data_IF_803942880876
#
_entry.id   IF_803942880876
#
_cell.length_a   1.000
_cell.length_b   1.000
_cell.length_c   1.000
_cell.angle_alpha   90.00
_cell.angle_beta   90.00
_cell.angle_gamma   90.00
#
_symmetry.space_group_name_H-M   'P 1'
#
loop_
_entity.id
_entity.type
_entity.pdbx_description
1 polymer ?
#
# COMPACT_ATOMS: atom_id res chain seq x y z
N UNK A 1 30.54 -12.31 16.41
CA UNK A 1 28.58 -12.52 16.21
C UNK A 1 28.13 -11.21 16.25
N UNK A 2 27.33 -11.08 14.82
CA UNK A 2 26.36 -9.53 14.64
C UNK A 2 26.95 -8.84 14.17
N UNK A 3 27.47 -8.89 12.89
CA UNK A 3 27.62 -7.75 11.88
C UNK A 3 26.72 -7.95 10.63
N UNK A 4 25.88 -8.69 10.72
CA UNK A 4 24.90 -9.32 9.18
C UNK A 4 23.25 -8.67 9.72
N UNK A 5 22.70 -7.85 11.04
CA UNK A 5 21.39 -7.24 10.70
C UNK A 5 21.96 -5.50 10.19
N UNK A 6 23.04 -5.14 10.22
CA UNK A 6 23.06 -3.92 9.40
C UNK A 6 23.01 -2.95 7.97
N UNK A 7 22.98 -4.46 7.25
CA UNK A 7 22.95 -4.65 5.80
C UNK A 7 21.78 -4.58 4.73
N UNK A 8 20.57 -4.50 5.54
CA UNK A 8 19.50 -5.47 5.33
C UNK A 8 18.78 -3.17 5.08
N UNK A 9 18.98 -2.41 6.07
CA UNK A 9 18.19 -0.99 6.01
C UNK A 9 18.96 -0.15 4.67
N UNK A 10 19.89 -0.55 4.29
CA UNK A 10 20.18 1.02 3.32
C UNK A 10 20.37 0.70 1.67
N UNK A 11 19.12 -0.10 1.18
CA UNK A 11 18.63 -0.40 -0.02
C UNK A 11 17.51 0.46 -0.57
N UNK A 12 16.71 1.33 0.88
CA UNK A 12 15.53 1.59 -0.14
C UNK A 12 15.75 3.30 -0.14
N UNK A 13 17.03 3.97 -0.47
CA UNK A 13 17.32 4.90 -1.12
C UNK A 13 17.29 5.48 -2.65
N UNK A 14 17.64 4.39 -3.60
CA UNK A 14 17.76 4.90 -5.16
C UNK A 14 17.00 3.95 -5.90
N UNK A 15 15.99 4.60 -6.24
CA UNK A 15 15.46 3.64 -7.21
C UNK A 15 13.78 3.37 -7.36
N UNK A 16 13.31 4.43 -7.63
CA UNK A 16 11.70 4.53 -8.41
C UNK A 16 11.36 3.09 -8.10
N UNK A 17 10.56 2.68 -6.99
CA UNK A 17 9.58 1.51 -6.78
C UNK A 17 8.75 1.84 -7.14
N UNK A 18 8.08 0.75 -8.43
CA UNK A 18 7.02 0.85 -8.39
C UNK A 18 6.23 0.03 -7.65
N UNK A 19 5.19 0.32 -6.92
CA UNK A 19 4.63 -0.39 -6.05
C UNK A 19 3.52 -1.46 -6.52
N UNK A 20 4.07 -1.76 -7.83
CA UNK A 20 2.60 -2.35 -8.77
C UNK A 20 2.71 -4.09 -8.70
N UNK A 21 3.84 -4.74 -7.47
CA UNK A 21 4.00 -6.15 -7.28
C UNK A 21 2.92 -6.58 -5.96
N UNK A 22 2.80 -5.88 -5.43
CA UNK A 22 2.22 -6.04 -3.91
C UNK A 22 0.81 -6.84 -4.00
N UNK A 23 0.30 -6.01 -5.00
CA UNK A 23 -1.82 -6.12 -5.79
C UNK A 23 -1.31 -7.61 -6.93
N UNK A 24 -2.23 -8.92 -6.60
CA UNK A 24 -2.90 -9.31 -8.30
C UNK A 24 -3.39 -8.54 -8.45
N UNK A 25 -2.89 -8.47 -10.35
CA UNK A 25 -3.23 -7.66 -11.28
C UNK A 25 -4.81 -7.96 -11.25
N UNK A 26 -5.36 -8.79 -11.01
CA UNK A 26 -7.20 -8.40 -11.04
C UNK A 26 -7.18 -7.32 -10.42
N UNK A 27 -6.81 -7.68 -9.06
CA UNK A 27 -7.20 -6.98 -7.90
C UNK A 27 -6.86 -5.45 -8.35
N UNK A 28 -5.77 -5.07 -9.10
CA UNK A 28 -5.56 -3.80 -9.61
C UNK A 28 -6.03 -3.66 -10.51
N UNK A 29 -6.55 -4.20 -11.33
CA UNK A 29 -7.91 -3.62 -12.98
C UNK A 29 -9.03 -3.39 -11.86
N UNK A 30 -9.50 -4.25 -10.97
CA UNK A 30 -10.63 -3.89 -10.01
C UNK A 30 -10.49 -2.19 -9.41
N UNK A 31 -9.68 -2.35 -8.71
CA UNK A 31 -9.36 -0.90 -8.07
C UNK A 31 -9.30 0.41 -8.81
N UNK A 32 -8.46 0.42 -10.01
CA UNK A 32 -8.40 1.31 -11.06
C UNK A 32 -10.21 1.38 -11.66
N UNK A 33 -10.72 0.48 -11.98
CA UNK A 33 -12.01 0.67 -12.33
C UNK A 33 -13.02 1.21 -11.06
N UNK A 34 -12.64 0.93 -10.22
CA UNK A 34 -14.00 1.59 -9.02
C UNK A 34 -13.16 3.23 -8.74
N UNK A 35 -12.51 3.02 -8.79
CA UNK A 35 -11.83 4.52 -8.88
C UNK A 35 -12.41 5.53 -10.14
N UNK A 36 -12.42 4.85 -10.94
CA UNK A 36 -12.67 5.91 -12.53
C UNK A 36 -14.06 6.05 -12.19
N UNK A 37 -14.87 5.00 -12.10
CA UNK A 37 -16.45 5.11 -11.55
C UNK A 37 -16.49 6.04 -10.55
N UNK A 38 -16.11 6.59 -9.51
CA UNK A 38 -16.45 7.20 -8.05
C UNK A 38 -15.46 8.56 -8.45
N UNK A 39 -14.95 8.98 -9.68
CA UNK A 39 -13.81 10.07 -9.44
C UNK A 39 -12.82 10.16 -8.47
N UNK A 40 -12.36 9.50 -8.45
CA UNK A 40 -11.50 9.09 -7.16
C UNK A 40 -9.93 8.51 -7.28
N UNK A 41 -9.19 8.34 -6.43
CA UNK A 41 -8.19 7.43 -6.76
C UNK A 41 -8.02 6.37 -6.00
N UNK A 42 -6.86 5.28 -6.59
CA UNK A 42 -6.71 4.21 -5.95
C UNK A 42 -6.23 4.25 -4.67
N UNK A 43 -5.49 5.06 -4.32
CA UNK A 43 -4.89 5.46 -3.23
C UNK A 43 -6.24 5.91 -2.27
N UNK A 44 -6.71 6.83 -2.79
CA UNK A 44 -8.23 7.27 -2.06
C UNK A 44 -8.86 5.74 -1.17
N UNK A 45 -9.24 4.29 -2.30
CA UNK A 45 -9.77 3.86 -2.13
C UNK A 45 -9.74 2.53 -1.57
N UNK A 46 -7.94 3.15 -1.29
CA UNK A 46 -7.07 2.04 -0.62
C UNK A 46 -7.15 2.32 0.74
N UNK A 47 -6.92 3.70 1.04
CA UNK A 47 -6.88 4.58 2.56
C UNK A 47 -8.00 4.09 3.20
N UNK A 48 -9.19 4.15 2.61
CA UNK A 48 -10.44 4.09 2.86
C UNK A 48 -10.73 2.50 3.10
N UNK A 49 -10.30 1.81 2.65
CA UNK A 49 -10.05 0.05 3.12
C UNK A 49 -9.24 -0.16 4.08
N UNK A 50 -8.54 0.49 3.88
CA UNK A 50 -6.94 0.14 5.18
C UNK A 50 -7.89 1.01 6.28
N UNK A 51 -8.58 2.33 6.55
CA UNK A 51 -9.00 2.90 7.72
C UNK A 51 -10.27 1.56 8.32
N UNK A 52 -11.22 1.31 7.29
CA UNK A 52 -11.76 0.36 8.18
C UNK A 52 -11.36 -0.71 8.72
N UNK A 53 -10.52 -1.12 7.82
CA UNK A 53 -9.45 -2.52 8.56
C UNK A 53 -9.20 -2.29 10.02
N UNK A 54 -8.48 -1.19 10.03
CA UNK A 54 -7.84 -0.40 11.65
C UNK A 54 -9.10 -0.38 12.61
N UNK A 55 -10.27 0.63 12.07
CA UNK A 55 -11.08 0.66 12.87
C UNK A 55 -11.78 -0.76 13.64
N UNK A 56 -12.23 -1.77 12.73
CA UNK A 56 -12.01 -3.12 13.06
C UNK A 56 -11.22 -3.60 13.77
N UNK A 57 -10.05 -3.63 14.25
CA UNK A 57 -8.58 -3.53 15.25
C UNK A 57 -8.44 -2.66 16.24
N UNK A 58 -9.36 -1.50 16.23
CA UNK A 58 -9.05 -0.57 17.11
C UNK A 58 -7.98 0.59 16.89
N UNK A 59 -7.36 0.39 15.97
CA UNK A 59 -6.09 0.84 15.75
C UNK A 59 -6.15 2.32 15.22
N UNK A 60 -5.19 3.29 15.14
CA UNK A 60 -5.79 4.74 14.43
C UNK A 60 -5.61 4.73 13.08
N UNK A 61 -7.17 5.66 12.12
CA UNK A 61 -6.75 5.40 11.02
C UNK A 61 -5.45 6.23 10.30
N UNK A 62 -5.34 6.01 9.07
CA UNK A 62 -3.87 6.48 8.86
C UNK A 62 -4.50 7.42 7.56
N UNK A 63 -5.18 8.12 7.26
CA UNK A 63 -6.18 8.97 6.75
C UNK A 63 -6.91 10.30 7.47
#
# INVERSE_FOLDING_TARGET
>A
MSSSINILYRQVARGRGRSQHLLDPTVAIQLKRLAAENETTVQALLGEALNLLFEKYGEKPIA
#
